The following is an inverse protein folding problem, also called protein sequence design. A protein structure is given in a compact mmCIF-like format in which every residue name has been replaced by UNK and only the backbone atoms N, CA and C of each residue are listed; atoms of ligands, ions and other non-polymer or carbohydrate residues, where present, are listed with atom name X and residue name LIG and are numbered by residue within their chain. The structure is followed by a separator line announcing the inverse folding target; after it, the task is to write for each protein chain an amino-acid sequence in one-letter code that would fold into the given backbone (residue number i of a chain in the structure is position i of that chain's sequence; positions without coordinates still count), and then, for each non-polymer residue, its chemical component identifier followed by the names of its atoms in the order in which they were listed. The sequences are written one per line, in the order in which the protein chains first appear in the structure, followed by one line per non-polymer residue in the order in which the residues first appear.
data_IF_276457504519
#
_entry.id   IF_276457504519
#
_cell.length_a   1.000
_cell.length_b   1.000
_cell.length_c   1.000
_cell.angle_alpha   90.00
_cell.angle_beta   90.00
_cell.angle_gamma   90.00
#
_symmetry.space_group_name_H-M   'P 1'
#
loop_
_entity.id
_entity.type
_entity.pdbx_description
1 polymer ?
#
# COMPACT_ATOMS: atom_id res chain seq x y z
N UNK A 1 19.29 -8.95 -11.26
CA UNK A 1 18.12 -8.05 -10.60
C UNK A 1 16.82 -8.63 -11.03
N UNK A 2 15.99 -8.82 -10.14
CA UNK A 2 14.59 -9.19 -10.76
C UNK A 2 13.98 -7.93 -11.79
N UNK A 3 13.30 -7.85 -12.86
CA UNK A 3 12.66 -6.70 -13.22
C UNK A 3 11.54 -6.96 -12.67
N UNK A 4 11.55 -6.00 -11.52
CA UNK A 4 9.97 -5.53 -10.69
C UNK A 4 8.98 -5.50 -11.60
N UNK A 5 8.95 -4.32 -12.25
CA UNK A 5 8.21 -3.48 -13.08
C UNK A 5 7.59 -4.45 -14.12
N UNK A 6 8.41 -5.28 -14.81
CA UNK A 6 8.13 -6.44 -16.53
C UNK A 6 7.32 -7.58 -15.69
N UNK A 7 8.13 -7.90 -14.20
CA UNK A 7 7.24 -8.97 -13.35
C UNK A 7 5.52 -8.56 -13.17
N UNK A 8 5.50 -7.50 -12.44
CA UNK A 8 3.58 -6.95 -11.94
C UNK A 8 3.47 -6.83 -13.34
N UNK A 9 3.60 -5.31 -14.15
CA UNK A 9 3.24 -6.12 -15.36
C UNK A 9 2.59 -6.72 -16.32
N UNK A 10 3.15 -7.95 -15.69
CA UNK A 10 2.97 -9.27 -16.74
C UNK A 10 1.70 -9.73 -15.69
N UNK A 11 1.35 -9.97 -14.69
CA UNK A 11 0.89 -10.18 -13.75
C UNK A 11 -0.58 -9.64 -13.54
N UNK A 12 0.06 -7.96 -13.96
CA UNK A 12 -1.70 -7.29 -13.70
C UNK A 12 -2.35 -7.40 -15.34
N UNK A 13 -1.62 -7.61 -16.41
CA UNK A 13 -1.96 -7.73 -18.14
C UNK A 13 -3.03 -9.05 -17.47
N UNK A 14 -2.04 -10.08 -17.15
CA UNK A 14 -2.52 -11.98 -17.33
C UNK A 14 -3.80 -12.39 -16.52
N UNK A 15 -4.21 -11.38 -15.59
CA UNK A 15 -4.94 -11.44 -14.57
C UNK A 15 -6.00 -10.32 -14.29
N UNK A 16 -7.18 -10.58 -14.18
CA UNK A 16 -8.33 -10.49 -14.04
C UNK A 16 -8.46 -9.55 -12.52
N UNK A 17 -8.68 -8.41 -11.89
CA UNK A 17 -8.79 -7.86 -10.30
C UNK A 17 -8.96 -9.06 -9.21
N UNK A 18 -10.60 -9.54 -9.79
CA UNK A 18 -10.70 -11.04 -8.46
C UNK A 18 -10.47 -12.17 -8.65
N UNK A 19 -8.97 -12.14 -9.62
CA UNK A 19 -7.95 -12.91 -9.73
C UNK A 19 -6.65 -13.18 -8.98
N UNK A 20 -6.64 -12.35 -8.30
CA UNK A 20 -5.35 -11.88 -7.74
C UNK A 20 -5.08 -12.04 -6.25
N UNK A 21 -4.54 -12.71 -5.78
CA UNK A 21 -4.81 -13.42 -4.21
C UNK A 21 -5.22 -12.27 -3.17
N UNK A 22 -4.26 -10.94 -3.25
CA UNK A 22 -4.69 -9.89 -2.61
C UNK A 22 -6.31 -9.01 -2.35
N UNK A 23 -6.76 -9.42 -3.83
CA UNK A 23 -7.97 -8.58 -4.26
C UNK A 23 -9.05 -9.02 -3.21
N UNK A 24 -9.76 -7.43 -2.33
CA UNK A 24 -10.60 -7.25 -2.03
C UNK A 24 -11.26 -6.42 -2.53
N UNK A 25 -12.77 -6.34 -2.81
CA UNK A 25 -13.63 -5.66 -3.24
C UNK A 25 -13.91 -4.13 -2.59
N UNK A 26 -14.21 -4.97 -1.18
CA UNK A 26 -14.06 -3.58 -0.35
C UNK A 26 -12.86 -3.51 1.01
N UNK A 27 -11.55 -3.13 0.47
CA UNK A 27 -10.45 -3.04 1.69
C UNK A 27 -10.81 -2.61 3.06
N UNK A 28 -11.66 -2.82 3.38
CA UNK A 28 -12.63 -2.20 4.49
C UNK A 28 -11.08 -1.77 5.64
N UNK A 29 -10.43 -2.50 6.37
CA UNK A 29 -9.20 -2.33 7.33
C UNK A 29 -8.48 -1.10 6.77
N UNK A 30 -7.97 -1.55 5.74
CA UNK A 30 -7.56 0.10 4.77
C UNK A 30 -8.15 1.36 5.07
N UNK A 31 -9.81 1.81 4.85
CA UNK A 31 -10.66 2.66 4.68
C UNK A 31 -10.34 2.91 6.46
N UNK A 32 -11.32 2.11 7.12
CA UNK A 32 -11.34 1.86 8.57
C UNK A 32 -10.07 2.83 8.87
N UNK A 33 -8.35 2.26 8.87
CA UNK A 33 -7.62 2.60 9.82
C UNK A 33 -7.38 4.24 9.30
N UNK A 34 -7.33 4.56 8.22
CA UNK A 34 -7.09 5.95 7.34
C UNK A 34 -7.86 6.33 8.24
N UNK A 35 -9.11 6.88 8.59
CA UNK A 35 -10.38 7.12 8.85
C UNK A 35 -10.32 7.35 10.27
N UNK A 36 -9.60 6.68 10.94
CA UNK A 36 -9.51 6.77 11.97
C UNK A 36 -7.77 7.34 12.96
N UNK A 37 -7.04 7.33 11.86
CA UNK A 37 -5.77 7.84 12.04
C UNK A 37 -5.40 8.77 11.48
N UNK A 38 -5.52 9.38 10.43
CA UNK A 38 -5.33 10.28 9.84
C UNK A 38 -6.06 11.44 9.52
N UNK A 39 -6.13 12.55 10.13
CA UNK A 39 -6.61 14.35 9.89
C UNK A 39 -7.57 14.34 9.27
N UNK A 40 -8.99 14.64 9.13
CA UNK A 40 -9.78 15.35 8.39
C UNK A 40 -9.20 16.08 7.13
N UNK A 41 -9.33 15.56 6.07
CA UNK A 41 -9.01 16.41 4.80
C UNK A 41 -7.56 16.11 4.52
N UNK A 42 -7.21 14.82 5.04
CA UNK A 42 -5.44 14.28 5.08
C UNK A 42 -5.10 14.14 3.35
N UNK A 43 -4.02 14.63 3.04
CA UNK A 43 -3.42 14.01 1.73
C UNK A 43 -3.35 12.86 2.10
N UNK A 44 -3.08 11.58 0.99
CA UNK A 44 -2.68 10.17 1.29
C UNK A 44 -2.03 9.61 0.27
N UNK A 45 -0.96 9.25 0.56
CA UNK A 45 -0.28 8.20 -0.74
C UNK A 45 -0.53 6.30 -0.71
N UNK A 46 -0.53 5.99 -1.60
CA UNK A 46 -0.96 4.62 -1.27
C UNK A 46 -0.12 4.28 -2.49
N UNK A 47 0.96 3.11 -1.58
CA UNK A 47 2.35 2.70 -2.39
C UNK A 47 2.40 0.90 -2.61
N UNK A 48 2.05 0.67 -3.56
CA UNK A 48 1.90 -0.71 -4.38
C UNK A 48 0.80 -0.73 -4.47
N UNK A 49 -0.19 0.67 -5.00
CA UNK A 49 -1.08 0.57 -4.58
C UNK A 49 -2.35 -0.69 -5.78
N UNK A 50 -1.23 -0.60 -6.93
CA UNK A 50 -1.60 -2.08 -7.82
C UNK A 50 -2.93 -1.50 -8.66
N UNK A 51 -3.78 -1.92 -8.64
CA UNK A 51 -5.16 -1.97 -9.22
C UNK A 51 -6.37 -1.95 -8.32
N UNK A 52 -6.23 -1.75 -6.99
CA UNK A 52 -6.95 -1.43 -5.93
C UNK A 52 -8.23 -0.71 -5.90
N UNK A 53 -9.07 -1.06 -5.33
CA UNK A 53 -10.56 -0.44 -4.97
C UNK A 53 -10.14 0.58 -4.22
N UNK A 54 -9.58 0.32 -3.17
CA UNK A 54 -8.78 1.67 -1.98
C UNK A 54 -9.61 3.06 -2.58
N UNK A 55 -8.59 3.55 -3.64
CA UNK A 55 -8.85 4.93 -4.29
C UNK A 55 -10.71 5.25 -4.54
N UNK A 56 -11.45 4.15 -4.83
CA UNK A 56 -12.66 4.48 -5.11
C UNK A 56 -13.23 4.26 -3.87
N UNK A 57 -13.03 4.24 -2.54
CA UNK A 57 -13.38 4.39 -1.57
C UNK A 57 -13.72 5.74 -0.44
N UNK A 58 -12.06 5.79 -0.61
CA UNK A 58 -11.56 6.94 -0.32
C UNK A 58 -12.28 8.20 -0.93
N UNK A 59 -12.43 8.36 -2.35
CA UNK A 59 -13.25 9.47 -3.14
C UNK A 59 -14.27 9.82 -2.42
N UNK A 60 -15.25 8.61 -2.73
CA UNK A 60 -16.56 7.82 -2.27
C UNK A 60 -16.76 9.01 -0.71
N UNK A 61 -15.87 8.75 0.41
CA UNK A 61 -15.74 9.24 1.85
C UNK A 61 -15.52 10.10 1.40
N UNK A 62 -14.87 11.22 0.38
CA UNK A 62 -14.77 12.49 0.49
C UNK A 62 -13.29 12.86 0.55
N UNK A 63 -12.14 12.00 0.08
CA UNK A 63 -11.15 12.54 0.38
C UNK A 63 -10.75 12.81 -1.00
N UNK A 64 -9.98 14.14 -1.22
CA UNK A 64 -9.61 15.12 -1.95
C UNK A 64 -8.10 14.70 -2.42
N UNK A 65 -7.38 14.25 -1.93
CA UNK A 65 -5.84 14.25 -2.30
C UNK A 65 -5.24 12.80 -2.11
N UNK A 66 -5.33 12.09 -3.39
CA UNK A 66 -5.09 11.25 -3.24
C UNK A 66 -3.57 10.60 -4.10
N UNK A 67 -2.48 10.02 -4.01
CA UNK A 67 -1.49 9.32 -4.31
C UNK A 67 -1.06 8.32 -4.69
N UNK A 68 -1.55 7.51 -6.02
CA UNK A 68 -1.03 6.16 -5.65
C UNK A 68 0.20 6.40 -6.66
N UNK A 69 0.77 5.52 -6.18
CA UNK A 69 2.52 4.97 -5.78
C UNK A 69 2.49 3.56 -6.49
N UNK A 70 2.91 2.95 -7.62
CA UNK A 70 3.07 1.49 -8.07
C UNK A 70 4.58 1.87 -8.81
N UNK A 71 5.28 0.70 -9.03
CA UNK A 71 6.17 0.05 -10.33
C UNK A 71 5.73 -0.10 -11.27
N UNK A 72 4.55 -0.56 -11.31
CA UNK A 72 3.59 -1.30 -12.48
C UNK A 72 2.81 0.23 -12.77
N UNK A 73 3.05 0.09 -14.56
CA UNK A 73 2.33 1.40 -15.21
C UNK A 73 0.89 0.42 -15.58
N UNK A 74 1.17 -0.69 -15.75
CA UNK A 74 -0.08 -1.68 -16.12
C UNK A 74 -1.32 -1.36 -15.07
N UNK A 75 -1.10 -1.11 -13.82
CA UNK A 75 -1.74 -1.72 -12.71
C UNK A 75 -2.24 -0.44 -12.44
N UNK A 76 -1.26 1.11 -12.43
CA UNK A 76 -1.97 2.09 -12.31
C UNK A 76 -3.05 2.54 -13.84
N UNK A 77 -2.60 1.98 -14.85
CA UNK A 77 -4.09 2.46 -16.09
C UNK A 77 -5.08 1.73 -15.39
N UNK A 78 -5.17 0.38 -15.32
CA UNK A 78 -6.23 0.00 -14.79
C UNK A 78 -7.17 0.56 -14.00
N UNK A 79 -6.65 1.76 -13.29
CA UNK A 79 -7.19 2.43 -11.84
C UNK A 79 -7.44 3.56 -12.70
N UNK A 80 -6.86 4.10 -13.68
CA UNK A 80 -6.59 5.01 -14.79
C UNK A 80 -8.10 5.26 -14.99
N UNK A 81 -8.39 3.80 -16.20
CA UNK A 81 -9.58 3.83 -16.71
C UNK A 81 -10.91 3.29 -16.13
N UNK A 82 -10.60 2.92 -14.97
CA UNK A 82 -11.37 2.63 -13.96
C UNK A 82 -12.01 4.13 -13.31
N UNK A 83 -11.34 4.96 -12.87
CA UNK A 83 -11.93 6.19 -12.48
C UNK A 83 -12.44 7.05 -13.54
N UNK A 84 -11.75 6.92 -14.51
CA UNK A 84 -11.76 7.79 -16.28
C UNK A 84 -13.62 7.27 -16.52
N UNK A 85 -14.28 6.61 -16.47
CA UNK A 85 -14.98 5.90 -17.36
C UNK A 85 -16.29 6.65 -16.51
N UNK A 86 -16.20 7.34 -15.83
CA UNK A 86 -17.30 8.71 -15.37
C UNK A 86 -17.26 9.49 -16.35
N UNK A 87 -18.41 10.48 -16.90
CA UNK A 87 -18.86 11.43 -17.73
C UNK A 87 -17.52 12.88 -17.26
N UNK A 88 -17.28 12.73 -16.34
CA UNK A 88 -16.33 14.15 -15.96
C UNK A 88 -14.87 13.41 -15.61
N UNK A 89 -14.30 11.75 -16.01
CA UNK A 89 -12.95 11.32 -16.43
C UNK A 89 -12.46 11.26 -15.34
N UNK A 90 -10.72 10.70 -15.02
CA UNK A 90 -10.13 10.97 -13.65
C UNK A 90 -10.53 12.27 -12.74
N UNK A 91 -11.04 11.95 -11.36
CA UNK A 91 -11.31 13.07 -10.77
C UNK A 91 -9.79 13.77 -10.06
N UNK A 92 -10.05 15.24 -10.26
CA UNK A 92 -8.92 16.08 -9.58
C UNK A 92 -8.56 15.65 -7.87
N UNK A 93 -7.30 16.05 -7.57
CA UNK A 93 -6.84 15.55 -6.55
C UNK A 93 -6.40 14.10 -6.30
N UNK A 94 -6.58 13.23 -7.49
CA UNK A 94 -5.75 11.60 -7.55
C UNK A 94 -4.43 11.92 -8.88
N UNK A 95 -3.55 11.68 -7.84
CA UNK A 95 -2.27 11.59 -8.61
C UNK A 95 -1.87 10.40 -8.86
N UNK A 96 -0.97 9.74 -10.24
CA UNK A 96 -0.32 8.68 -10.43
C UNK A 96 1.17 8.98 -10.96
N UNK A 97 1.51 7.67 -9.74
CA UNK A 97 2.97 7.94 -10.08
C UNK A 97 3.23 6.57 -10.20
N UNK A 98 4.52 6.54 -11.73
CA UNK A 98 4.87 5.35 -11.87
C UNK A 98 6.36 5.16 -11.11
N UNK A 99 6.69 4.04 -10.30
CA UNK A 99 7.90 4.44 -9.61
C UNK A 99 8.47 3.50 -8.34
N UNK A 100 9.67 3.27 -8.56
CA UNK A 100 10.13 2.06 -7.38
C UNK A 100 10.03 2.78 -6.30
N UNK A 101 9.23 2.78 -5.23
CA UNK A 101 9.30 2.96 -4.18
C UNK A 101 10.76 3.29 -3.07
N UNK A 102 11.69 2.28 -3.51
CA UNK A 102 13.12 2.32 -2.96
C UNK A 102 13.89 3.70 -3.43
N UNK A 103 13.71 3.89 -4.34
CA UNK A 103 14.04 5.34 -4.83
C UNK A 103 13.31 6.32 -5.18
N UNK A 104 12.30 6.36 -5.29
CA UNK A 104 11.03 7.45 -5.26
C UNK A 104 11.59 8.89 -4.80
N UNK A 105 11.98 9.55 -4.98
CA UNK A 105 11.90 10.99 -4.06
C UNK A 105 10.20 12.10 -4.41
N UNK A 106 9.76 11.50 -3.50
CA UNK A 106 8.45 12.49 -3.13
C UNK A 106 8.64 13.98 -3.14
N UNK A 107 7.95 14.47 -3.86
CA UNK A 107 8.32 16.19 -4.41
C UNK A 107 6.94 16.53 -3.29
N UNK A 108 7.10 16.58 -2.19
CA UNK A 108 5.97 16.87 -1.09
C UNK A 108 6.02 16.21 0.04
N UNK A 109 5.31 16.32 0.99
CA UNK A 109 4.88 15.36 2.45
C UNK A 109 3.31 15.27 2.38
N UNK A 110 2.98 13.57 2.60
CA UNK A 110 1.43 13.19 3.01
C UNK A 110 1.36 13.54 4.56
N UNK A 111 0.25 13.35 4.43
CA UNK A 111 -0.47 12.86 6.17
C UNK A 111 -0.74 11.75 6.37
N UNK A 112 -1.21 11.01 5.11
CA UNK A 112 -1.03 9.46 5.70
C UNK A 112 0.17 8.95 4.41
N UNK A 113 0.69 7.44 4.51
CA UNK A 113 1.16 6.76 3.88
C UNK A 113 0.36 5.25 4.14
N UNK A 114 0.17 4.35 3.08
CA UNK A 114 -0.61 3.36 3.14
C UNK A 114 0.23 2.39 2.26
N UNK A 115 0.41 1.13 2.78
CA UNK A 115 0.76 0.01 2.18
C UNK A 115 -0.10 -1.50 2.89
N UNK A 116 -0.25 -1.53 1.86
CA UNK A 116 -1.11 -3.21 2.14
C UNK A 116 -0.34 -4.26 1.33
N UNK A 117 0.53 -5.10 1.76
CA UNK A 117 1.14 -6.32 0.53
C UNK A 117 1.86 -5.58 -0.27
N UNK A 118 2.88 -4.90 0.11
CA UNK A 118 3.92 -4.43 -0.87
C UNK A 118 5.48 -4.39 0.32
N UNK A 119 5.37 -3.99 1.22
CA UNK A 119 6.35 -4.26 2.10
C UNK A 119 6.68 -5.05 1.97
N UNK A 120 6.09 -6.77 2.26
CA UNK A 120 6.72 -7.64 2.25
C UNK A 120 7.42 -8.39 1.10
N UNK A 121 7.61 -7.72 0.05
CA UNK A 121 8.99 -8.26 -1.30
C UNK A 121 9.69 -7.60 -0.89
N UNK A 122 10.13 -6.84 0.12
CA UNK A 122 11.75 -6.49 0.65
C UNK A 122 12.08 -6.92 1.56
N UNK A 123 12.57 -8.45 1.01
CA UNK A 123 13.38 -9.25 1.65
C UNK A 123 14.76 -9.23 1.63
N UNK A 124 15.15 -8.11 1.03
CA UNK A 124 17.21 -7.44 1.17
C UNK A 124 16.83 -6.55 2.46
N UNK A 125 17.44 -6.51 3.80
CA UNK A 125 17.41 -5.12 4.54
C UNK A 125 18.05 -3.97 3.94
N UNK A 126 18.72 -3.85 2.94
CA UNK A 126 18.97 -2.88 2.25
C UNK A 126 17.71 -2.16 1.50
N UNK A 127 16.79 -2.90 0.88
CA UNK A 127 15.94 -2.24 -0.03
C UNK A 127 14.33 -2.02 1.13
N UNK A 128 14.56 -2.53 2.77
CA UNK A 128 13.93 -1.97 3.69
C UNK A 128 14.33 -1.30 3.96
N UNK A 129 15.40 -0.52 4.33
CA UNK A 129 16.23 0.52 4.80
C UNK A 129 15.93 1.36 3.94
N UNK A 130 16.03 1.85 2.82
CA UNK A 130 15.59 2.44 1.63
C UNK A 130 14.13 2.76 1.47
N UNK A 131 13.17 1.86 1.71
CA UNK A 131 11.82 2.10 2.13
C UNK A 131 11.33 3.30 2.93
N UNK A 132 12.15 2.24 4.46
CA UNK A 132 11.75 3.39 5.83
C UNK A 132 12.55 4.58 5.69
N UNK A 133 13.23 4.72 4.77
CA UNK A 133 14.01 6.44 4.72
C UNK A 133 12.60 7.03 3.62
N UNK A 134 12.30 6.44 2.42
CA UNK A 134 11.46 7.02 1.63
C UNK A 134 10.26 7.48 2.52
N UNK A 135 9.67 6.30 3.12
CA UNK A 135 8.41 7.12 3.97
C UNK A 135 8.84 7.92 5.40
N UNK A 136 9.84 7.65 5.36
CA UNK A 136 10.90 9.44 6.64
C UNK A 136 10.38 10.52 5.91
N UNK A 137 10.49 10.66 4.33
CA UNK A 137 10.53 12.02 4.11
C UNK A 137 9.34 12.09 3.76
N UNK A 138 8.58 11.14 2.96
CA UNK A 138 7.28 11.57 2.50
C UNK A 138 5.79 11.89 3.13
N UNK A 139 6.30 10.82 4.85
CA UNK A 139 4.94 11.37 5.63
C UNK A 139 5.79 12.53 6.36
N UNK A 140 4.38 13.19 6.73
CA UNK A 140 4.55 14.89 7.29
C UNK A 140 4.77 14.29 8.62
N UNK A 141 6.15 15.36 9.65
CA UNK A 141 5.98 15.26 11.45
C UNK A 141 4.30 15.00 11.82
N UNK A 142 4.01 14.32 12.66
CA UNK A 142 2.88 13.47 13.20
C UNK A 142 2.23 12.98 12.43
N UNK A 143 2.07 12.31 10.55
CA UNK A 143 1.13 11.70 9.92
C UNK A 143 1.72 10.29 10.39
N UNK A 144 0.65 9.69 9.47
CA UNK A 144 0.52 8.26 9.66
C UNK A 144 1.41 7.44 9.04
N UNK A 145 1.64 6.51 8.97
CA UNK A 145 2.18 4.86 8.71
C UNK A 145 0.86 3.67 8.62
N UNK A 146 -0.12 2.95 7.59
CA UNK A 146 -1.09 2.60 7.77
C UNK A 146 0.00 1.57 7.20
N UNK A 147 0.15 0.19 7.41
CA UNK A 147 0.82 -1.23 7.06
C UNK A 147 0.28 -2.07 7.34
N UNK A 148 0.67 -2.78 6.05
CA UNK A 148 0.07 -4.52 6.12
C UNK A 148 0.83 -5.65 5.52
N UNK A 149 1.55 -6.33 6.19
CA UNK A 149 2.05 -7.49 5.67
C UNK A 149 1.65 -8.70 6.26
N UNK A 150 2.09 -9.87 5.32
CA UNK A 150 2.17 -10.86 5.82
C UNK A 150 2.35 -11.23 7.21
N UNK A 151 1.69 -11.85 8.20
CA UNK A 151 1.45 -12.15 9.33
C UNK A 151 3.23 -13.09 9.90
N UNK A 152 3.64 -13.40 10.59
CA UNK A 152 4.88 -13.91 11.06
C UNK A 152 4.42 -15.91 10.35
N UNK A 153 3.29 -15.71 10.84
CA UNK A 153 2.72 -17.28 10.03
C UNK A 153 1.89 -17.51 8.92
N UNK A 154 2.08 -16.57 8.10
CA UNK A 154 1.67 -16.36 6.54
C UNK A 154 2.23 -16.87 5.56
N UNK A 155 1.88 -16.57 4.84
CA UNK A 155 2.63 -17.29 3.05
C UNK A 155 4.16 -16.85 3.19
N UNK A 156 5.11 -17.72 2.58
CA UNK A 156 6.21 -17.18 2.19
C UNK A 156 6.79 -16.69 0.65
N UNK A 157 5.75 -16.52 -0.08
CA UNK A 157 6.07 -16.56 -1.38
C UNK A 157 4.06 -16.36 -1.78
N UNK A 158 4.28 -14.72 -2.96
CA UNK A 158 2.95 -14.60 -3.17
C UNK A 158 3.62 -14.22 -4.70
N UNK A 159 2.44 -14.08 -5.45
CA UNK A 159 2.71 -13.86 -6.98
C UNK A 159 4.23 -14.76 -7.58
N UNK A 160 4.64 -15.89 -6.99
CA UNK A 160 5.78 -16.43 -7.59
C UNK A 160 7.33 -15.42 -6.99
N UNK A 161 7.24 -14.53 -6.14
CA UNK A 161 8.19 -14.22 -5.47
C UNK A 161 8.19 -14.54 -4.06
N UNK A 162 9.45 -14.00 -3.41
CA UNK A 162 9.60 -14.02 -2.27
C UNK A 162 8.81 -13.54 -1.22
N UNK A 163 8.65 -13.21 0.00
CA UNK A 163 8.13 -12.64 0.90
C UNK A 163 8.53 -12.82 2.58
N UNK A 164 9.02 -11.41 2.56
CA UNK A 164 9.30 -11.53 4.39
C UNK A 164 7.74 -11.43 5.06
N UNK A 165 7.90 -12.08 6.36
CA UNK A 165 6.98 -12.26 7.29
C UNK A 165 7.19 -11.30 8.25
N UNK A 166 6.17 -10.89 9.26
CA UNK A 166 6.43 -9.98 10.28
C UNK A 166 5.17 -10.31 11.52
N UNK A 167 5.54 -10.04 12.28
CA UNK A 167 4.96 -9.95 13.69
C UNK A 167 4.91 -8.48 13.46
N UNK A 168 3.93 -8.12 14.63
CA UNK A 168 3.96 -6.38 15.07
C UNK A 168 4.94 -5.50 15.37
N UNK A 169 5.76 -6.65 16.47
CA UNK A 169 6.98 -6.02 17.35
C UNK A 169 8.19 -6.00 16.02
N UNK A 170 8.20 -6.87 14.99
CA UNK A 170 9.31 -6.65 14.19
C UNK A 170 9.25 -5.60 13.07
N UNK A 171 7.93 -5.29 12.82
CA UNK A 171 7.57 -4.03 11.78
C UNK A 171 7.46 -2.91 12.54
N UNK A 172 7.66 -2.48 13.89
CA UNK A 172 7.81 -1.54 15.18
C UNK A 172 8.95 -1.26 14.79
N UNK A 173 10.25 -2.57 14.91
CA UNK A 173 11.43 -2.37 15.25
C UNK A 173 11.82 -1.93 13.67
N UNK A 174 11.10 -2.31 12.80
CA UNK A 174 12.23 -1.17 11.21
C UNK A 174 11.65 -0.20 11.34
N UNK A 175 10.44 0.11 11.12
CA UNK A 175 10.36 1.46 11.32
C UNK A 175 10.78 2.54 12.72
N UNK A 176 11.32 1.79 14.07
CA UNK A 176 12.30 2.59 14.97
C UNK A 176 13.59 3.28 14.11
N UNK A 177 13.81 4.29 14.65
CA UNK A 177 13.58 5.53 15.75
C UNK A 177 12.71 6.19 14.90
N UNK A 178 12.38 7.21 13.66
CA UNK A 178 11.78 7.64 12.85
C UNK A 178 10.01 7.73 12.96
N UNK A 179 9.57 6.41 13.59
CA UNK A 179 8.15 6.36 13.60
C UNK A 179 7.66 5.71 14.93
N UNK A 180 6.80 5.79 15.94
CA UNK A 180 6.01 5.27 17.06
C UNK A 180 5.17 4.38 16.59
N UNK A 181 4.31 3.37 17.54
CA UNK A 181 3.44 2.67 17.05
C UNK A 181 2.03 3.06 18.01
N UNK A 182 0.99 3.53 17.38
CA UNK A 182 -0.36 4.02 17.40
C UNK A 182 -1.19 2.67 17.49
N UNK A 183 -1.18 2.12 16.87
CA UNK A 183 -2.35 0.66 16.50
C UNK A 183 -1.51 -0.21 16.17
N UNK A 184 -2.10 -1.59 16.60
CA UNK A 184 -1.70 -2.87 15.34
C UNK A 184 -3.35 -3.65 15.70
N UNK A 185 -3.04 -4.56 14.41
CA UNK A 185 -4.19 -5.95 14.60
C UNK A 185 -4.12 -6.63 13.66
N UNK A 186 -4.58 -7.85 13.75
CA UNK A 186 -4.06 -8.95 13.18
C UNK A 186 -5.81 -8.99 11.93
N UNK A 187 -5.43 -9.58 10.48
CA UNK A 187 -7.03 -9.65 9.74
C UNK A 187 -6.30 -10.83 9.01
N UNK A 188 -7.53 -12.00 8.94
CA UNK A 188 -7.44 -12.97 8.06
C UNK A 188 -8.18 -12.50 6.95
N UNK A 189 -7.31 -12.09 6.16
CA UNK A 189 -7.55 -12.26 4.59
C UNK A 189 -8.22 -13.93 3.77
N UNK A 190 -9.75 -13.57 3.54
CA UNK A 190 -9.67 -14.52 2.43
C UNK A 190 -9.66 -13.93 1.21
N UNK A 191 -8.80 -14.76 0.15
CA UNK A 191 -8.41 -15.28 -0.54
C UNK A 191 -9.91 -15.06 -1.70
N UNK A 192 -10.04 -14.66 -3.67
CA UNK A 192 -10.88 -15.42 -4.10
C UNK A 192 -10.70 -16.66 -4.14
N UNK A 193 -10.01 -17.62 -3.68
CA UNK A 193 -10.00 -18.88 -4.52
C UNK A 193 -10.64 -19.63 -2.77
N UNK A 194 -10.56 -18.86 -2.15
CA UNK A 194 -11.20 -19.46 -0.29
C UNK A 194 -10.14 -20.00 0.08
N UNK A 195 -8.75 -19.55 -0.24
CA UNK A 195 -7.66 -19.17 1.15
C UNK A 195 -7.86 -18.32 2.07
N UNK A 196 -6.75 -18.65 3.36
CA UNK A 196 -6.99 -17.55 4.23
C UNK A 196 -4.99 -16.81 4.31
N UNK A 197 -5.45 -15.79 4.51
CA UNK A 197 -3.70 -15.33 4.67
C UNK A 197 -4.21 -14.52 5.37
N UNK A 198 -2.90 -14.66 6.51
CA UNK A 198 -2.58 -14.20 7.83
C UNK A 198 -2.34 -12.39 7.58
N UNK A 199 -2.97 -11.17 8.26
CA UNK A 199 -1.99 -9.71 7.35
C UNK A 199 -1.95 -9.47 9.19
N UNK A 200 -0.73 -8.81 9.08
CA UNK A 200 -0.17 -7.94 10.63
C UNK A 200 -0.55 -6.33 9.99
N UNK A 201 -1.08 -5.67 10.54
CA UNK A 201 -1.47 -4.30 10.65
C UNK A 201 -0.77 -3.61 11.46
N UNK A 202 -0.35 -2.40 11.35
CA UNK A 202 0.37 -1.79 12.20
C UNK A 202 -0.08 -0.18 11.68
N UNK A 203 -0.39 0.67 12.56
CA UNK A 203 -0.17 2.48 12.42
C UNK A 203 0.98 2.88 13.08
N UNK A 204 1.85 3.61 12.94
CA UNK A 204 2.51 4.38 13.34
C UNK A 204 2.50 5.68 12.66
N UNK A 205 3.13 6.57 13.88
CA UNK A 205 3.01 7.86 14.14
C UNK A 205 4.46 8.96 13.35
N UNK A 206 4.97 9.51 12.88
CA UNK A 206 6.27 9.65 12.50
C UNK A 206 6.26 11.07 13.86
N UNK A 207 7.71 10.94 14.32
CA UNK A 207 8.15 11.84 15.53
C UNK A 207 8.25 12.77 14.77
#
# INVERSE_FOLDING_TARGET
MVDTAGHWDGVFEAKALDEVSWFQAVPATSVRLLERWAPPGASVVDVGAGASTLVDLLLRDGWEDVTLVDVSEAALAKVRERLGAGPDGVPDGVTFVTADVRSWEPGRSFDAWHDRASFHFLVDPVDRDRYVATAGRAVAPGGVVVLATFAADGPTQCSGLPTSRYGTADLVAVFAPAFELLHAEREEHMTPSGAVQPFSWVVLRRR
#
